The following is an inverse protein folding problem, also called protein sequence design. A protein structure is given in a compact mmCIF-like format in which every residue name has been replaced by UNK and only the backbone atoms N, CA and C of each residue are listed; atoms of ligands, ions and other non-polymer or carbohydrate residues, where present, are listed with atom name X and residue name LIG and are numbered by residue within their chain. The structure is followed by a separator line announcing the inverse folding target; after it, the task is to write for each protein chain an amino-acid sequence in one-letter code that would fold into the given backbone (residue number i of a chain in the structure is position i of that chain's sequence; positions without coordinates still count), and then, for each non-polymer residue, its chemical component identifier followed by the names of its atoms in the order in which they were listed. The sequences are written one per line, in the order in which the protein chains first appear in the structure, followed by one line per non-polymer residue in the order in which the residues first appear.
data_IF_961167238037
#
_entry.id   IF_961167238037
#
_cell.length_a   1.000
_cell.length_b   1.000
_cell.length_c   1.000
_cell.angle_alpha   90.00
_cell.angle_beta   90.00
_cell.angle_gamma   90.00
#
_symmetry.space_group_name_H-M   'P 1'
#
loop_
_entity.id
_entity.type
_entity.pdbx_description
1 polymer ?
#
# COMPACT_ATOMS: atom_id res chain seq x y z
N UNK A 1 -17.61 -1.42 16.79
CA UNK A 1 -16.75 -2.18 17.42
C UNK A 1 -15.85 -3.21 17.32
N UNK A 2 -15.07 -2.67 16.54
CA UNK A 2 -13.41 -3.67 16.69
C UNK A 2 -12.77 -3.15 17.76
N UNK A 3 -12.01 -4.78 18.08
CA UNK A 3 -11.42 -4.22 19.34
C UNK A 3 -10.10 -3.76 19.18
N UNK A 4 -9.40 -3.62 17.60
CA UNK A 4 -7.95 -2.98 17.26
C UNK A 4 -7.93 -2.87 16.02
N UNK A 5 -6.90 -1.98 15.61
CA UNK A 5 -6.55 -2.10 13.73
C UNK A 5 -5.03 -2.94 13.42
N UNK A 6 -4.90 -2.98 12.88
CA UNK A 6 -3.77 -3.85 12.30
C UNK A 6 -3.67 -2.97 10.82
N UNK A 7 -2.30 -1.76 11.52
CA UNK A 7 -2.32 -0.73 9.99
C UNK A 7 -0.46 -1.41 9.88
N UNK A 8 -0.52 -1.70 8.87
CA UNK A 8 0.64 -2.45 7.76
C UNK A 8 0.88 -0.52 6.63
N UNK A 9 0.17 -0.40 5.82
CA UNK A 9 0.78 0.79 4.76
C UNK A 9 1.54 1.65 5.18
N UNK A 10 0.75 2.52 6.48
CA UNK A 10 0.88 3.99 6.84
C UNK A 10 2.72 3.53 7.24
N UNK A 11 3.60 2.56 7.62
CA UNK A 11 4.57 2.11 7.76
C UNK A 11 5.68 2.73 6.25
N UNK A 12 5.33 2.37 5.40
CA UNK A 12 5.79 2.04 4.07
C UNK A 12 6.06 3.72 4.08
N UNK A 13 5.66 4.92 4.46
CA UNK A 13 5.83 6.31 3.92
C UNK A 13 6.55 6.89 4.72
N UNK A 14 6.90 6.45 6.24
CA UNK A 14 7.72 6.64 7.05
C UNK A 14 9.04 7.37 6.77
N UNK A 15 10.25 7.83 7.52
CA UNK A 15 11.33 8.45 7.33
C UNK A 15 12.53 6.97 7.51
N UNK A 16 11.77 6.66 8.51
CA UNK A 16 12.73 5.34 8.99
C UNK A 16 12.37 3.90 7.84
N UNK A 17 11.38 3.93 7.23
CA UNK A 17 11.04 3.03 6.04
C UNK A 17 11.78 2.91 5.02
N UNK A 18 12.16 1.72 4.80
CA UNK A 18 13.52 1.78 3.75
C UNK A 18 13.00 1.09 2.64
N UNK A 19 11.09 1.41 2.19
CA UNK A 19 11.04 1.02 0.54
C UNK A 19 11.91 1.46 -0.78
N UNK A 20 12.32 1.07 -1.84
CA UNK A 20 12.68 1.35 -2.86
C UNK A 20 11.77 2.96 -3.03
N UNK A 21 12.98 4.03 -3.29
CA UNK A 21 12.44 5.78 -3.28
C UNK A 21 11.24 5.66 -4.03
N UNK A 22 11.30 4.70 -5.52
CA UNK A 22 10.23 5.07 -6.38
C UNK A 22 8.87 4.25 -5.76
N UNK A 23 8.83 3.14 -4.98
CA UNK A 23 7.56 3.16 -4.33
C UNK A 23 7.53 3.64 -3.34
N UNK A 24 7.63 4.04 -2.28
CA UNK A 24 7.66 5.57 -1.42
C UNK A 24 6.97 7.01 -2.06
N UNK A 25 7.42 7.72 -3.25
CA UNK A 25 6.67 8.44 -3.89
C UNK A 25 5.80 8.26 -4.44
N UNK A 26 5.51 7.05 -4.68
CA UNK A 26 4.50 6.18 -5.90
C UNK A 26 3.18 6.55 -4.58
N UNK A 27 3.65 5.65 -3.04
CA UNK A 27 2.47 5.17 -2.16
C UNK A 27 2.43 7.11 -2.16
N UNK A 28 3.19 8.00 -1.73
CA UNK A 28 3.13 9.46 -1.22
C UNK A 28 1.71 10.16 -1.70
N UNK A 29 1.91 10.06 -3.35
CA UNK A 29 0.99 10.78 -4.53
C UNK A 29 -0.42 9.75 -4.87
N UNK A 30 -0.19 8.03 -4.18
CA UNK A 30 -1.35 7.88 -4.64
C UNK A 30 -2.89 8.06 -3.89
N UNK A 31 -3.97 7.96 -4.06
CA UNK A 31 -5.40 7.63 -3.89
C UNK A 31 -5.71 6.22 -3.38
N UNK A 32 -7.20 5.94 -2.74
CA UNK A 32 -7.55 4.71 -2.51
C UNK A 32 -7.99 4.28 -4.02
N UNK A 33 -8.09 4.91 -4.77
CA UNK A 33 -8.51 4.58 -6.61
C UNK A 33 -7.25 4.42 -7.09
N UNK A 34 -6.01 4.02 -6.77
CA UNK A 34 -4.73 3.97 -7.48
C UNK A 34 -4.30 2.46 -6.86
N UNK A 35 -5.57 1.82 -6.35
CA UNK A 35 -5.24 0.60 -5.80
C UNK A 35 -5.58 -0.67 -6.48
N UNK A 36 -5.58 -1.89 -6.36
CA UNK A 36 -5.97 -2.90 -7.47
C UNK A 36 -6.17 -4.08 -6.38
N UNK A 37 -6.93 -5.03 -6.65
CA UNK A 37 -6.94 -6.87 -5.84
C UNK A 37 -6.56 -7.08 -7.04
N UNK A 38 -5.28 -7.79 -7.35
CA UNK A 38 -4.41 -8.89 -7.96
C UNK A 38 -3.94 -9.75 -7.78
N UNK A 39 -3.90 -10.58 -8.32
CA UNK A 39 -3.27 -12.01 -7.94
C UNK A 39 -1.77 -12.24 -8.79
N UNK A 40 -1.25 -10.72 -9.54
CA UNK A 40 -0.15 -10.86 -10.17
C UNK A 40 1.22 -11.32 -9.69
N UNK A 41 1.25 -10.97 -8.22
CA UNK A 41 2.21 -10.79 -7.51
C UNK A 41 2.33 -12.78 -6.98
N UNK A 42 1.29 -13.65 -6.11
CA UNK A 42 1.72 -14.64 -5.60
C UNK A 42 -0.27 -15.62 -6.30
N UNK A 43 -0.44 -15.14 -6.73
CA UNK A 43 -1.63 -15.92 -7.48
C UNK A 43 -2.90 -16.28 -6.24
N UNK A 44 -2.74 -15.36 -5.49
CA UNK A 44 -3.71 -14.93 -4.60
C UNK A 44 -4.39 -13.38 -4.50
N UNK A 45 -5.50 -13.36 -4.37
CA UNK A 45 -6.01 -12.11 -4.61
C UNK A 45 -5.36 -11.01 -3.04
N UNK A 46 -4.53 -9.65 -3.90
CA UNK A 46 -3.86 -9.38 -2.65
C UNK A 46 -4.31 -7.79 -3.61
N UNK A 47 -4.02 -6.57 -2.16
CA UNK A 47 -4.04 -5.37 -2.75
C UNK A 47 -3.14 -4.88 -2.77
N UNK A 48 -2.58 -4.16 -4.49
CA UNK A 48 -1.25 -3.36 -4.83
C UNK A 48 -1.68 -1.95 -5.12
N UNK A 49 -0.32 -1.14 -5.80
CA UNK A 49 -0.85 -0.39 -6.12
C UNK A 49 -1.17 -0.71 -7.14
N UNK A 50 -1.73 0.10 -8.45
CA UNK A 50 -1.62 -0.23 -9.67
C UNK A 50 -1.11 0.16 -10.56
N UNK A 51 -0.66 -0.25 -11.80
CA UNK A 51 0.55 0.10 -12.45
C UNK A 51 0.47 -1.05 -13.89
N UNK A 52 0.93 -1.11 -14.79
CA UNK A 52 1.00 -1.56 -16.09
C UNK A 52 1.24 -2.87 -15.78
N UNK A 53 1.93 -3.69 -14.81
CA UNK A 53 2.21 -4.76 -14.21
C UNK A 53 0.64 -5.32 -13.77
N UNK A 54 -0.10 -4.85 -13.08
CA UNK A 54 -1.11 -5.43 -12.51
C UNK A 54 -2.27 -5.41 -13.61
N UNK A 55 -1.98 -4.22 -14.31
CA UNK A 55 -2.89 -4.22 -15.29
C UNK A 55 -2.92 -5.40 -16.48
N UNK A 56 -1.46 -5.76 -16.97
CA UNK A 56 -1.32 -7.00 -17.98
C UNK A 56 -1.63 -8.28 -17.46
N UNK A 57 -1.82 -8.70 -16.27
CA UNK A 57 -1.76 -9.82 -15.69
C UNK A 57 -3.55 -10.29 -15.31
N UNK A 58 -4.59 -8.24 -14.73
CA UNK A 58 -5.75 -8.22 -15.14
C UNK A 58 -6.63 -8.58 -16.24
N UNK A 59 -6.06 -7.93 -17.37
CA UNK A 59 -6.16 -7.98 -19.03
C UNK A 59 -6.05 -9.05 -19.62
N UNK A 60 -5.10 -9.80 -19.32
CA UNK A 60 -4.04 -10.39 -20.28
C UNK A 60 -5.06 -11.80 -20.44
N UNK A 61 -4.81 -12.90 -21.55
CA UNK A 61 -5.62 -14.39 -21.68
C UNK A 61 -5.12 -15.36 -20.72
N UNK A 62 -3.85 -14.91 -20.33
CA UNK A 62 -2.86 -16.06 -19.63
C UNK A 62 -3.42 -15.61 -17.67
N UNK A 63 -4.43 -17.08 -17.10
CA UNK A 63 -4.78 -16.55 -15.54
C UNK A 63 -3.33 -16.95 -14.54
N UNK A 64 -3.17 -15.89 -13.78
CA UNK A 64 -2.33 -16.28 -12.42
C UNK A 64 -2.39 -17.81 -12.34
N UNK A 65 -0.49 -18.31 -11.71
CA UNK A 65 -0.70 -19.50 -11.26
C UNK A 65 -0.82 -19.69 -9.70
N UNK A 66 -1.19 -21.21 -9.49
CA UNK A 66 -1.51 -21.09 -8.21
C UNK A 66 -0.88 -20.93 -7.09
N UNK A 67 -0.57 -20.15 -6.35
CA UNK A 67 0.53 -19.97 -5.12
C UNK A 67 1.12 -21.35 -4.75
N UNK A 68 1.97 -21.65 -4.42
CA UNK A 68 3.01 -20.82 -4.18
C UNK A 68 3.87 -20.44 -5.87
N UNK A 69 3.34 -21.30 -7.22
CA UNK A 69 3.93 -21.17 -8.39
C UNK A 69 4.10 -19.83 -8.98
N UNK A 70 2.84 -18.98 -8.84
CA UNK A 70 3.13 -17.63 -9.33
C UNK A 70 4.14 -16.89 -8.65
N UNK A 71 4.37 -17.07 -7.96
CA UNK A 71 5.66 -15.91 -7.01
C UNK A 71 7.10 -16.46 -7.52
N UNK A 72 7.25 -17.55 -7.62
CA UNK A 72 8.48 -18.45 -7.98
C UNK A 72 8.82 -18.24 -9.80
N UNK A 73 7.72 -17.35 -10.51
CA UNK A 73 7.25 -17.26 -11.85
C UNK A 73 7.52 -15.94 -11.95
N UNK A 74 7.39 -15.40 -10.74
CA UNK A 74 7.22 -13.04 -11.34
C UNK A 74 8.17 -12.58 -10.37
N UNK A 75 8.84 -13.43 -9.66
CA UNK A 75 9.98 -12.99 -8.32
C UNK A 75 10.99 -11.98 -9.21
N UNK A 76 11.72 -13.14 -10.56
CA UNK A 76 12.69 -12.82 -11.23
C UNK A 76 12.40 -11.35 -11.83
N UNK A 77 11.32 -11.29 -12.83
CA UNK A 77 10.72 -10.37 -13.50
C UNK A 77 10.89 -9.15 -12.40
N UNK A 78 10.14 -9.29 -11.36
CA UNK A 78 9.99 -8.04 -10.40
C UNK A 78 11.60 -7.23 -9.55
N UNK A 79 11.94 -8.49 -9.46
CA UNK A 79 13.20 -7.83 -9.17
C UNK A 79 14.11 -6.99 -9.88
N UNK A 80 13.98 -7.31 -11.58
CA UNK A 80 14.57 -6.37 -12.54
C UNK A 80 14.28 -5.66 -12.47
N UNK A 81 12.44 -5.32 -12.31
CA UNK A 81 12.05 -4.17 -12.81
C UNK A 81 12.51 -3.11 -11.56
N UNK A 82 12.22 -3.71 -10.30
CA UNK A 82 13.22 -3.09 -8.72
C UNK A 82 14.28 -2.41 -8.88
N UNK A 83 15.01 -3.31 -9.73
CA UNK A 83 16.56 -2.68 -9.71
C UNK A 83 16.75 -1.54 -11.15
N UNK A 84 15.89 -1.59 -12.32
CA UNK A 84 16.24 -0.97 -13.41
C UNK A 84 15.42 0.54 -12.98
N UNK A 85 14.35 0.07 -12.33
CA UNK A 85 13.39 1.63 -11.19
C UNK A 85 14.37 2.53 -10.60
N UNK A 86 15.49 2.06 -9.60
CA UNK A 86 16.25 2.11 -8.78
C UNK A 86 17.80 3.27 -9.48
N UNK A 87 17.89 2.56 -10.96
CA UNK A 87 18.53 3.04 -12.08
C UNK A 87 18.19 4.36 -12.96
N UNK A 88 16.60 4.88 -12.44
CA UNK A 88 15.71 5.80 -13.50
C UNK A 88 15.61 5.46 -14.74
N UNK A 89 15.44 4.00 -15.00
CA UNK A 89 14.40 3.68 -16.10
C UNK A 89 12.85 4.07 -16.30
N UNK A 90 12.50 4.58 -16.97
CA UNK A 90 11.34 5.45 -16.95
C UNK A 90 10.54 4.04 -16.51
N UNK A 91 10.41 3.33 -17.66
CA UNK A 91 9.26 2.07 -17.55
C UNK A 91 9.56 0.93 -16.58
N UNK A 92 10.58 1.37 -16.39
CA UNK A 92 10.50 0.06 -15.07
C UNK A 92 9.82 1.11 -13.52
N UNK A 93 10.11 2.62 -13.90
CA UNK A 93 9.73 3.01 -12.75
C UNK A 93 7.94 3.00 -12.96
N UNK A 94 7.70 2.68 -13.99
CA UNK A 94 5.93 2.72 -14.08
C UNK A 94 5.55 1.42 -13.36
N UNK A 95 6.23 0.30 -14.22
CA UNK A 95 6.12 -1.07 -13.94
C UNK A 95 5.62 -0.80 -12.51
N UNK A 96 6.95 -0.42 -11.63
CA UNK A 96 7.27 -0.85 -10.26
C UNK A 96 5.56 -0.19 -9.50
N UNK A 97 5.47 -1.84 -8.35
CA UNK A 97 4.17 -1.84 -7.54
C UNK A 97 4.19 -2.45 -6.50
N UNK A 98 3.82 -2.71 -5.44
CA UNK A 98 3.56 -2.94 -4.01
C UNK A 98 2.30 -2.91 -3.30
N UNK A 99 2.82 -3.77 -2.31
CA UNK A 99 0.96 -4.33 -1.74
C UNK A 99 0.86 -2.96 -0.66
N UNK A 100 -0.21 -2.67 -0.75
CA UNK A 100 -0.89 -1.45 0.22
C UNK A 100 -2.23 -1.76 0.06
N UNK A 101 -3.08 -1.18 1.41
CA UNK A 101 -4.26 -0.86 2.01
C UNK A 101 -4.84 0.43 0.88
N UNK A 102 -6.24 0.38 0.83
CA UNK A 102 -6.78 1.49 0.44
C UNK A 102 -6.65 2.68 1.42
N UNK A 103 -6.12 2.61 2.31
CA UNK A 103 -5.88 3.66 3.04
C UNK A 103 -4.65 4.67 2.80
N UNK A 104 -4.03 4.21 1.63
CA UNK A 104 -2.84 4.65 0.98
C UNK A 104 -3.28 6.30 0.47
N UNK A 105 -4.55 6.41 0.07
CA UNK A 105 -4.83 8.18 -0.01
C UNK A 105 -4.94 9.51 1.26
N UNK A 106 -4.50 8.42 2.20
CA UNK A 106 -3.98 9.17 3.48
C UNK A 106 -2.76 9.48 4.20
N UNK A 107 -1.91 8.67 3.00
CA UNK A 107 -0.40 8.86 3.35
C UNK A 107 -0.04 9.50 2.42
N UNK A 108 -0.19 11.05 2.34
CA UNK A 108 0.11 11.90 1.70
C UNK A 108 1.26 12.70 1.84
N UNK A 109 2.08 12.34 3.11
CA UNK A 109 3.40 13.15 3.70
C UNK A 109 3.51 12.15 4.51
N UNK A 110 5.75 12.47 4.31
CA UNK A 110 6.61 11.37 4.73
C UNK A 110 6.55 12.01 6.33
N UNK A 111 6.74 11.43 6.74
CA UNK A 111 6.42 11.72 8.56
C UNK A 111 7.30 10.76 8.97
N UNK A 112 8.21 10.87 10.42
CA UNK A 112 8.14 9.57 11.37
C UNK A 112 7.40 8.94 11.90
N UNK A 113 8.00 7.93 12.21
CA UNK A 113 7.17 6.66 12.48
C UNK A 113 6.50 6.96 14.31
N UNK A 114 7.59 7.61 14.80
CA UNK A 114 7.29 8.56 16.16
C UNK A 114 5.90 9.79 16.14
N UNK A 115 5.89 10.58 14.82
CA UNK A 115 4.57 11.52 14.59
C UNK A 115 3.73 10.17 14.07
N UNK A 116 3.78 9.64 13.81
CA UNK A 116 2.16 8.27 13.00
C UNK A 116 1.64 8.25 14.15
N UNK A 117 2.49 7.56 15.11
CA UNK A 117 1.87 7.08 16.58
C UNK A 117 1.36 8.06 17.45
N UNK A 118 2.49 9.46 17.19
CA UNK A 118 1.10 10.48 18.12
C UNK A 118 -0.21 10.58 17.60
N UNK A 119 -0.10 10.91 16.46
CA UNK A 119 -1.15 11.22 15.55
C UNK A 119 -2.22 10.18 16.04
N UNK A 120 -1.98 8.80 15.90
CA UNK A 120 -2.91 7.59 16.00
C UNK A 120 -3.46 8.04 18.09
N UNK A 121 -2.51 8.17 18.89
CA UNK A 121 -3.36 9.06 20.07
C UNK A 121 -4.06 10.01 20.42
N UNK A 122 -3.78 11.49 19.50
CA UNK A 122 -4.89 12.40 18.87
C UNK A 122 -5.95 11.90 18.56
N UNK A 123 -5.65 11.20 17.72
CA UNK A 123 -7.09 10.78 16.77
C UNK A 123 -8.04 9.89 18.08
N UNK A 124 -7.32 8.80 18.95
CA UNK A 124 -8.12 8.15 19.55
C UNK A 124 -8.81 9.02 20.41
N UNK A 125 -8.28 9.82 21.09
CA UNK A 125 -8.61 10.94 22.78
C UNK A 125 -9.88 11.66 21.76
N UNK A 126 -10.09 12.36 20.15
CA UNK A 126 -10.51 12.90 19.52
C UNK A 126 -12.32 11.96 19.31
N UNK A 127 -11.59 10.46 19.38
CA UNK A 127 -12.61 9.61 18.63
C UNK A 127 -13.59 9.38 20.01
N UNK A 128 -12.91 9.45 21.05
CA UNK A 128 -13.40 9.25 22.32
C UNK A 128 -13.97 10.49 22.71
N UNK A 129 -13.69 11.91 22.58
CA UNK A 129 -14.51 12.73 22.78
C UNK A 129 -15.71 12.57 22.04
N UNK A 130 -15.59 12.68 20.69
CA UNK A 130 -16.82 12.73 19.67
C UNK A 130 -17.96 11.56 20.43
N UNK A 131 -17.58 10.26 20.78
CA UNK A 131 -18.19 9.68 21.24
C UNK A 131 -19.19 10.13 22.68
N UNK A 132 -18.28 10.54 23.36
CA UNK A 132 -18.67 11.10 24.77
C UNK A 132 -20.07 11.49 24.80
N UNK A 133 -19.84 12.90 23.51
CA UNK A 133 -20.79 13.71 23.82
C UNK A 133 -22.08 13.59 22.47
N UNK A 134 -21.82 12.25 21.67
CA UNK A 134 -22.92 11.46 20.82
C UNK A 134 -23.95 11.15 22.30
N UNK A 135 -23.28 10.35 22.89
CA UNK A 135 -24.16 9.55 23.84
C UNK A 135 -24.75 10.18 25.19
N UNK A 136 -23.97 11.68 25.64
CA UNK A 136 -24.58 12.83 26.34
C UNK A 136 -25.66 13.41 25.44
N UNK A 137 -25.85 13.85 24.11
CA UNK A 137 -26.75 14.38 23.66
C UNK A 137 -27.93 13.68 23.08
N UNK A 138 -27.84 12.10 23.13
CA UNK A 138 -29.01 10.88 23.00
C UNK A 138 -29.57 10.64 24.31
N UNK A 139 -29.13 10.90 25.26
CA UNK A 139 -29.73 10.82 26.62
C UNK A 139 -30.56 11.44 27.35
#
# INVERSE_FOLDING_TARGET
GAAGAWCGSVWLTTVEAEPLPVIKEKLLSATSSDTVRSRSRTGKPSRQLRSPWTDAWEQGDQAPLPMPLQSLLVEPALLRIDKLAQSGHAGARDLATYWVGQGVGLMNQEKTAAAVVQEFKVDFLDACERLTASLEAAA
#
